data_IF_974783979420
#
_entry.id   IF_974783979420
#
_cell.length_a   1.000
_cell.length_b   1.000
_cell.length_c   1.000
_cell.angle_alpha   90.00
_cell.angle_beta   90.00
_cell.angle_gamma   90.00
#
_symmetry.space_group_name_H-M   'P 1'
#
loop_
_entity.id
_entity.type
_entity.pdbx_description
1 polymer ?
#
# COMPACT_ATOMS: atom_id res chain seq x y z
N UNK A 1 -4.26 -8.92 21.68
CA UNK A 1 -3.97 -9.62 20.24
C UNK A 1 -3.08 -10.03 20.49
N UNK A 2 -1.89 -10.83 20.71
CA UNK A 2 -0.59 -11.05 21.51
C UNK A 2 0.10 -11.44 20.58
N UNK A 3 -0.58 -12.57 19.98
CA UNK A 3 -0.11 -13.83 19.02
C UNK A 3 -0.16 -13.14 17.47
N UNK A 4 1.08 -13.27 16.50
CA UNK A 4 1.30 -13.35 15.51
C UNK A 4 0.70 -14.55 14.74
N UNK A 5 -0.02 -14.74 13.78
CA UNK A 5 -0.32 -15.86 13.07
C UNK A 5 0.53 -15.76 11.75
N UNK A 6 0.99 -16.30 11.03
CA UNK A 6 1.51 -16.80 10.14
C UNK A 6 0.39 -17.23 8.98
N UNK A 7 0.38 -16.69 8.01
CA UNK A 7 -0.73 -16.92 6.63
C UNK A 7 -0.28 -17.63 5.22
N UNK A 8 -0.32 -17.98 4.40
CA UNK A 8 0.05 -18.14 2.95
C UNK A 8 -1.05 -17.41 2.31
N UNK A 9 -0.69 -16.33 1.99
CA UNK A 9 -1.29 -15.56 0.44
C UNK A 9 -1.14 -16.42 -0.53
N UNK A 10 -2.44 -16.35 -1.23
CA UNK A 10 -2.41 -16.87 -2.62
C UNK A 10 -2.15 -16.79 -3.90
N UNK A 11 -0.64 -15.68 -3.64
CA UNK A 11 0.67 -15.46 -4.91
C UNK A 11 0.60 -15.97 -6.07
N UNK A 12 0.07 -16.95 -6.02
CA UNK A 12 0.28 -17.98 -6.96
C UNK A 12 -0.50 -17.58 -8.06
N UNK A 13 -1.33 -17.47 -7.56
CA UNK A 13 -2.72 -17.30 -8.38
C UNK A 13 -2.94 -15.72 -8.45
N UNK A 14 -2.41 -14.86 -8.12
CA UNK A 14 -2.41 -13.15 -8.47
C UNK A 14 -1.45 -12.72 -9.36
N UNK A 15 -1.03 -12.90 -10.37
CA UNK A 15 0.28 -12.54 -11.26
C UNK A 15 1.73 -12.06 -10.61
N UNK A 16 2.34 -11.96 -11.36
CA UNK A 16 3.80 -11.43 -10.61
C UNK A 16 4.01 -9.61 -10.80
N UNK A 17 2.56 -9.12 -10.83
CA UNK A 17 2.70 -7.36 -10.49
C UNK A 17 1.90 -7.15 -9.82
N UNK A 18 2.16 -5.63 -8.98
CA UNK A 18 1.41 -5.58 -8.03
C UNK A 18 -0.09 -5.19 -8.21
N UNK A 19 -0.21 -4.28 -9.64
CA UNK A 19 -1.86 -4.82 -9.84
C UNK A 19 -2.79 -5.52 -9.78
N UNK A 20 -1.95 -6.57 -10.30
CA UNK A 20 -2.56 -7.90 -10.55
C UNK A 20 -2.77 -8.29 -8.97
N UNK A 21 -2.04 -8.34 -8.02
CA UNK A 21 -2.22 -8.86 -6.69
C UNK A 21 -3.18 -7.71 -6.35
N UNK A 22 -3.17 -6.70 -6.38
CA UNK A 22 -4.50 -5.73 -5.69
C UNK A 22 -5.65 -6.06 -6.55
N UNK A 23 -6.07 -6.14 -7.65
CA UNK A 23 -7.28 -6.74 -8.19
C UNK A 23 -7.59 -7.93 -7.37
N UNK A 24 -6.63 -9.11 -7.36
CA UNK A 24 -7.10 -10.46 -6.87
C UNK A 24 -6.88 -10.44 -5.43
N UNK A 25 -6.49 -9.41 -4.33
CA UNK A 25 -7.56 -9.24 -3.14
C UNK A 25 -8.79 -8.91 -2.76
N UNK A 26 -8.83 -7.24 -3.52
CA UNK A 26 -10.38 -6.81 -3.99
C UNK A 26 -11.34 -8.12 -4.44
N UNK A 27 -11.18 -8.60 -5.48
CA UNK A 27 -11.87 -10.11 -5.80
C UNK A 27 -12.41 -10.96 -4.98
N UNK A 28 -11.24 -11.27 -4.02
CA UNK A 28 -10.79 -12.06 -3.09
C UNK A 28 -10.61 -11.95 -1.71
N UNK A 29 -11.46 -11.03 -1.32
CA UNK A 29 -10.39 -10.59 0.42
C UNK A 29 -10.53 -11.45 1.01
N UNK A 30 -11.64 -12.19 1.61
CA UNK A 30 -11.34 -13.60 2.43
C UNK A 30 -10.24 -14.60 2.41
N UNK A 31 -9.83 -14.66 1.13
CA UNK A 31 -8.39 -15.77 0.44
C UNK A 31 -7.26 -14.69 1.08
N UNK A 32 -7.23 -13.38 1.15
CA UNK A 32 -6.00 -12.42 1.28
C UNK A 32 -6.02 -11.94 2.89
N UNK A 33 -7.17 -11.70 3.15
CA UNK A 33 -7.27 -11.12 4.73
C UNK A 33 -7.81 -12.13 5.99
N UNK A 34 -6.86 -13.63 5.98
CA UNK A 34 -7.23 -14.30 6.99
C UNK A 34 -7.98 -13.95 8.54
N UNK A 35 -7.66 -12.78 9.53
CA UNK A 35 -8.31 -11.94 10.36
C UNK A 35 -9.69 -12.31 10.25
N UNK A 36 -10.56 -12.03 8.93
CA UNK A 36 -12.08 -12.09 9.36
C UNK A 36 -12.59 -13.31 8.93
N UNK A 37 -12.00 -14.99 9.10
CA UNK A 37 -12.41 -15.73 9.46
C UNK A 37 -12.57 -16.76 10.35
N UNK A 38 -11.69 -16.03 11.34
CA UNK A 38 -11.65 -16.40 12.70
C UNK A 38 -12.50 -15.93 13.44
N UNK A 39 -13.70 -14.92 13.24
CA UNK A 39 -14.53 -14.60 13.96
C UNK A 39 -14.08 -13.70 14.94
N UNK A 40 -13.22 -12.41 15.09
CA UNK A 40 -12.76 -11.81 15.88
C UNK A 40 -13.84 -10.84 15.64
N UNK A 41 -14.68 -10.34 16.94
CA UNK A 41 -15.34 -9.60 16.53
C UNK A 41 -15.07 -8.22 16.74
N UNK A 42 -13.89 -7.94 16.26
CA UNK A 42 -13.34 -6.68 15.94
C UNK A 42 -13.43 -6.05 14.12
N UNK A 43 -13.57 -7.55 13.68
CA UNK A 43 -13.85 -7.59 12.47
C UNK A 43 -14.70 -6.52 11.82
N UNK A 44 -13.96 -5.84 10.76
CA UNK A 44 -14.60 -4.75 9.73
C UNK A 44 -14.89 -5.35 8.46
N UNK A 45 -16.38 -5.47 8.88
CA UNK A 45 -17.25 -6.86 7.61
C UNK A 45 -17.01 -5.75 6.39
N UNK A 46 -16.89 -4.47 6.24
CA UNK A 46 -16.46 -3.42 5.14
C UNK A 46 -15.31 -3.61 3.96
N UNK A 47 -14.11 -4.12 5.17
CA UNK A 47 -13.06 -5.11 4.61
C UNK A 47 -13.22 -6.23 3.20
N UNK A 48 -14.57 -7.29 3.47
CA UNK A 48 -14.82 -8.40 2.80
C UNK A 48 -15.62 -7.66 1.55
N UNK A 49 -16.43 -5.68 1.46
CA UNK A 49 -16.59 -5.58 -0.01
C UNK A 49 -15.85 -4.88 -0.37
N UNK A 50 -15.01 -4.80 -0.38
CA UNK A 50 -13.87 -3.79 -1.13
C UNK A 50 -13.86 -3.42 -2.49
N UNK A 51 -13.69 -2.50 -3.30
CA UNK A 51 -13.81 -1.89 -4.34
C UNK A 51 -12.11 -1.48 -4.68
N UNK A 52 -12.52 -1.46 -6.09
CA UNK A 52 -10.92 -1.05 -6.70
C UNK A 52 -10.56 0.52 -5.71
N UNK A 53 -11.61 1.13 -5.76
CA UNK A 53 -11.65 2.55 -5.08
C UNK A 53 -11.28 2.88 -3.66
N UNK A 54 -11.50 1.71 -2.93
CA UNK A 54 -11.32 1.81 -1.51
C UNK A 54 -9.72 1.02 -1.20
N UNK A 55 -8.68 0.82 -2.18
CA UNK A 55 -7.40 0.43 -2.33
C UNK A 55 -7.08 1.58 -2.75
N UNK A 56 -5.31 1.58 -2.23
CA UNK A 56 -4.47 2.68 -2.38
C UNK A 56 -3.53 1.80 -2.49
N UNK A 57 -2.55 1.99 -3.62
CA UNK A 57 -1.27 1.52 -3.59
C UNK A 57 -0.32 2.79 -3.36
N UNK A 58 0.77 2.65 -2.46
CA UNK A 58 1.52 3.60 -2.15
C UNK A 58 3.45 3.01 -2.83
N UNK A 59 3.91 3.84 -3.70
CA UNK A 59 4.65 3.44 -4.19
C UNK A 59 5.68 4.50 -5.07
N UNK A 60 6.84 3.76 -5.26
CA UNK A 60 7.79 5.15 -5.96
C UNK A 60 8.29 5.14 -7.22
N UNK A 61 7.84 3.79 -7.77
CA UNK A 61 7.51 3.63 -9.04
C UNK A 61 6.64 3.09 -9.93
N UNK A 62 5.80 4.86 -11.01
CA UNK A 62 5.25 5.02 -11.76
C UNK A 62 4.46 3.33 -13.13
N UNK A 63 5.48 2.72 -13.28
CA UNK A 63 5.09 1.59 -13.63
C UNK A 63 4.12 0.54 -12.62
N UNK A 64 4.22 0.43 -11.44
CA UNK A 64 3.53 -0.42 -11.14
C UNK A 64 1.87 -0.30 -10.32
N UNK A 65 1.54 1.17 -10.93
CA UNK A 65 0.36 1.38 -11.14
C UNK A 65 -0.60 0.96 -12.10
N UNK A 66 0.06 0.22 -13.26
CA UNK A 66 -0.81 -0.41 -14.73
C UNK A 66 0.11 -1.51 -14.95
N UNK A 67 -0.59 -2.62 -14.94
CA UNK A 67 0.21 -3.82 -15.88
C UNK A 67 -0.33 -4.09 -17.22
N UNK A 68 0.69 -3.31 -17.95
CA UNK A 68 0.24 -3.62 -19.59
C UNK A 68 -0.02 -4.77 -20.29
N UNK A 69 0.29 -6.24 -19.18
CA UNK A 69 0.16 -7.54 -19.99
C UNK A 69 -1.36 -7.63 -19.60
N UNK A 70 -1.71 -7.62 -18.72
CA UNK A 70 -3.35 -8.13 -17.88
C UNK A 70 -4.23 -6.69 -18.07
N UNK A 71 -3.75 -5.84 -18.31
CA UNK A 71 -4.59 -4.66 -18.37
C UNK A 71 -5.02 -4.19 -17.00
N UNK A 72 -4.54 -4.80 -16.19
CA UNK A 72 -5.15 -4.20 -14.78
C UNK A 72 -4.73 -2.69 -14.22
N UNK A 73 -5.71 -1.86 -13.79
CA UNK A 73 -4.89 -0.67 -13.33
C UNK A 73 -5.43 -0.18 -11.92
N UNK A 74 -4.53 0.37 -11.36
CA UNK A 74 -4.69 0.89 -10.29
C UNK A 74 -5.07 2.21 -10.14
N UNK A 75 -6.81 2.11 -9.45
CA UNK A 75 -7.44 3.45 -9.75
C UNK A 75 -7.19 4.56 -8.73
N UNK A 76 -6.46 4.46 -7.66
CA UNK A 76 -5.84 5.18 -6.39
C UNK A 76 -4.01 4.83 -6.06
N UNK A 77 -3.74 5.88 -6.13
CA UNK A 77 -2.13 5.37 -5.87
C UNK A 77 -1.37 6.99 -5.42
N UNK A 78 -1.06 6.73 -4.48
CA UNK A 78 0.38 7.84 -4.45
C UNK A 78 1.67 7.56 -4.71
N UNK A 79 2.29 8.47 -5.28
CA UNK A 79 3.83 8.45 -6.14
C UNK A 79 4.50 8.94 -4.91
N UNK A 80 5.41 8.18 -4.18
CA UNK A 80 6.39 8.67 -3.26
C UNK A 80 7.68 8.92 -3.53
N UNK A 81 8.61 9.89 -2.76
CA UNK A 81 9.97 10.13 -3.27
C UNK A 81 10.43 8.84 -1.99
N UNK A 82 11.99 8.53 -3.00
CA UNK A 82 12.56 7.75 -1.80
C UNK A 82 13.42 8.64 -0.90
N UNK A 83 14.04 8.47 -0.02
CA UNK A 83 14.35 9.06 1.00
C UNK A 83 16.12 8.62 0.97
N UNK A 84 17.17 9.64 1.13
CA UNK A 84 18.12 9.50 1.03
C UNK A 84 18.92 10.30 2.50
N UNK A 85 19.24 9.41 2.95
CA UNK A 85 19.74 9.91 4.45
C UNK A 85 21.14 9.31 4.85
N UNK A 86 21.92 10.58 6.14
CA UNK A 86 23.01 10.30 6.40
C UNK A 86 22.92 9.68 7.46
N UNK A 87 23.38 8.42 7.88
CA UNK A 87 23.53 7.41 8.78
C UNK A 87 25.15 7.62 9.35
N UNK A 88 25.03 7.86 10.95
CA UNK A 88 26.56 8.30 11.80
C UNK A 88 27.02 6.67 11.50
N UNK A 89 28.45 7.11 11.03
CA UNK A 89 29.77 6.17 10.48
C UNK A 89 29.03 5.29 9.22
N UNK A 90 28.00 5.43 8.48
CA UNK A 90 27.53 4.43 7.52
C UNK A 90 27.61 5.37 6.27
N UNK A 91 27.83 6.48 6.29
CA UNK A 91 27.75 7.57 5.33
C UNK A 91 26.50 8.08 4.81
N UNK A 92 26.39 7.75 3.32
CA UNK A 92 24.81 8.91 2.64
C UNK A 92 24.32 6.92 1.85
N UNK A 93 23.13 7.04 3.07
CA UNK A 93 22.46 5.87 2.90
C UNK A 93 21.33 6.13 1.47
N UNK A 94 21.71 5.37 0.64
CA UNK A 94 20.68 5.80 -0.56
C UNK A 94 19.24 4.29 -0.65
N UNK A 95 18.13 5.08 -1.02
CA UNK A 95 17.07 4.17 -1.03
C UNK A 95 16.69 3.39 0.52
N UNK A 96 16.60 4.52 1.24
CA UNK A 96 16.71 4.15 2.76
C UNK A 96 14.97 3.24 3.32
N UNK A 97 14.23 4.23 2.46
CA UNK A 97 12.86 3.04 2.54
C UNK A 97 11.89 4.40 2.03
N UNK A 98 10.46 3.63 2.12
CA UNK A 98 9.22 3.95 1.88
C UNK A 98 8.51 4.86 3.18
N UNK A 99 7.26 5.12 3.28
CA UNK A 99 6.92 5.97 3.99
C UNK A 99 6.72 5.25 5.64
N UNK A 100 6.86 6.31 6.52
CA UNK A 100 7.14 5.64 7.60
C UNK A 100 8.60 5.07 7.90
N UNK A 101 9.84 4.73 7.62
CA UNK A 101 11.01 4.45 7.54
C UNK A 101 11.79 5.72 8.57
N UNK A 102 11.19 6.78 8.13
CA UNK A 102 11.65 8.24 8.67
C UNK A 102 11.29 8.72 9.87
N UNK A 103 9.85 8.85 9.63
CA UNK A 103 8.97 9.43 11.28
C UNK A 103 7.91 8.57 10.65
N UNK A 104 6.97 8.80 12.15
CA UNK A 104 5.34 8.61 12.54
C UNK A 104 4.74 9.77 11.65
N UNK A 105 5.06 10.85 11.53
CA UNK A 105 5.00 12.08 10.88
C UNK A 105 4.87 11.86 9.60
N UNK A 106 5.87 10.91 8.52
CA UNK A 106 5.70 10.79 7.50
C UNK A 106 4.27 9.76 6.69
N UNK A 107 4.20 8.91 8.02
CA UNK A 107 2.74 8.30 7.81
C UNK A 107 1.59 8.68 8.36
N UNK A 108 1.31 9.92 9.28
CA UNK A 108 0.62 10.70 9.50
C UNK A 108 0.04 11.83 8.14
N UNK A 109 0.84 11.95 7.26
CA UNK A 109 0.97 12.77 6.16
C UNK A 109 0.48 12.32 5.09
N UNK A 110 1.25 10.92 4.98
CA UNK A 110 0.32 10.27 3.84
C UNK A 110 -0.91 9.83 3.97
N UNK A 111 -1.00 9.29 5.35
CA UNK A 111 -2.55 8.92 5.96
C UNK A 111 -3.63 10.19 5.34
N UNK A 112 -3.24 11.52 5.69
CA UNK A 112 -4.08 12.63 5.61
C UNK A 112 -4.23 12.53 3.66
N UNK A 113 -3.25 12.52 3.17
CA UNK A 113 -3.19 12.56 1.73
C UNK A 113 -4.03 11.67 0.81
N UNK A 114 -4.18 10.25 1.51
CA UNK A 114 -4.94 9.49 0.98
C UNK A 114 -6.31 9.37 1.48
N UNK A 115 -6.52 9.98 2.82
CA UNK A 115 -7.99 10.31 3.05
C UNK A 115 -8.68 11.44 2.44
N UNK A 116 -7.66 12.70 2.29
CA UNK A 116 -8.50 13.75 1.37
C UNK A 116 -7.26 14.42 0.68
N UNK A 117 -7.53 13.63 -0.44
CA UNK A 117 -6.01 14.10 -1.34
C UNK A 117 -6.17 15.75 -2.04
N UNK A 118 -7.74 16.16 -2.18
CA UNK A 118 -7.84 17.83 -2.10
C UNK A 118 -7.47 18.85 -1.59
N UNK A 119 -7.10 18.03 -0.15
CA UNK A 119 -6.47 19.20 0.70
C UNK A 119 -5.24 19.65 0.87
N UNK A 120 -4.22 18.41 -0.26
CA UNK A 120 -2.87 18.73 -0.50
C UNK A 120 -3.00 19.46 -1.81
N UNK A 121 -2.12 20.72 -1.99
CA UNK A 121 -2.17 21.77 -3.24
C UNK A 121 -0.82 21.14 -3.81
N UNK A 122 -0.88 21.44 -4.92
CA UNK A 122 0.18 21.23 -5.87
C UNK A 122 1.76 22.37 -5.33
N UNK A 123 2.46 22.23 -4.67
CA UNK A 123 3.03 23.39 -4.45
C UNK A 123 4.36 23.61 -6.13
N UNK A 124 3.57 24.42 -6.82
CA UNK A 124 5.07 24.68 -8.15
C UNK A 124 6.04 25.07 -7.20
N UNK A 125 6.88 24.30 -7.72
CA UNK A 125 8.20 25.12 -7.22
C UNK A 125 8.82 26.21 -7.93
N UNK A 126 8.42 27.42 -7.65
CA UNK A 126 9.37 28.49 -8.43
C UNK A 126 10.42 28.31 -7.94
#
# INVERSE_FOLDING_TARGET
GDQWNAFAPPVQDAGDHKADVLAAVVREPDAWLPQYRCGDEEAVPELLQLRPESVVLVDDQASNFENPVSGEQVLRYCQVARYDAHYRRMGLLKNMGGIGAHSDADYEALKAFVESPSSFKEESLE
#
